data_IF_699787872943
#
_entry.id   IF_699787872943
#
_cell.length_a   1.000
_cell.length_b   1.000
_cell.length_c   1.000
_cell.angle_alpha   90.00
_cell.angle_beta   90.00
_cell.angle_gamma   90.00
#
_symmetry.space_group_name_H-M   'P 1'
#
loop_
_entity.id
_entity.type
_entity.pdbx_description
1 polymer ?
#
# COMPACT_ATOMS: atom_id res chain seq x y z
N UNK A 1 -19.54 -22.23 -27.28
CA UNK A 1 -19.66 -22.75 -26.01
C UNK A 1 -19.04 -21.13 -25.61
N UNK A 2 -20.00 -20.37 -24.64
CA UNK A 2 -19.73 -18.82 -23.98
C UNK A 2 -18.95 -19.22 -23.14
N UNK A 3 -17.45 -18.78 -23.27
CA UNK A 3 -16.40 -18.37 -21.95
C UNK A 3 -17.13 -17.91 -20.86
N UNK A 4 -17.62 -18.03 -19.88
CA UNK A 4 -18.16 -17.25 -18.55
C UNK A 4 -16.67 -16.88 -18.38
N UNK A 5 -16.75 -15.00 -18.82
CA UNK A 5 -15.87 -14.08 -18.22
C UNK A 5 -15.88 -13.40 -17.13
N UNK A 6 -15.02 -12.95 -16.31
CA UNK A 6 -14.95 -12.67 -14.60
C UNK A 6 -15.81 -10.98 -15.01
N UNK A 7 -16.76 -10.36 -13.91
CA UNK A 7 -17.02 -9.09 -13.89
C UNK A 7 -15.52 -8.42 -14.35
N UNK A 8 -14.16 -8.07 -13.77
CA UNK A 8 -13.06 -7.61 -14.20
C UNK A 8 -12.90 -7.85 -15.48
N UNK A 9 -13.06 -8.80 -16.03
CA UNK A 9 -12.48 -8.78 -17.69
C UNK A 9 -13.65 -7.97 -18.90
N UNK A 10 -14.64 -7.90 -18.06
CA UNK A 10 -15.83 -7.50 -18.61
C UNK A 10 -15.58 -6.35 -18.78
N UNK A 11 -15.55 -5.68 -17.63
CA UNK A 11 -15.66 -3.82 -16.77
C UNK A 11 -14.07 -3.60 -16.16
N UNK A 12 -13.56 -3.92 -17.22
CA UNK A 12 -11.94 -3.38 -16.79
C UNK A 12 -11.36 -1.75 -16.74
N UNK A 13 -10.75 -1.70 -15.22
CA UNK A 13 -10.32 -0.45 -14.71
C UNK A 13 -9.01 -0.66 -14.38
N UNK A 14 -7.89 0.31 -14.49
CA UNK A 14 -6.85 0.44 -13.81
C UNK A 14 -6.65 0.44 -11.97
N UNK A 15 -7.95 0.98 -11.72
CA UNK A 15 -7.47 0.44 -10.33
C UNK A 15 -7.97 -0.90 -9.55
N UNK A 16 -8.21 -1.69 -11.07
CA UNK A 16 -7.97 -3.27 -10.26
C UNK A 16 -6.41 -3.38 -10.01
N UNK A 17 -5.46 -2.70 -10.06
CA UNK A 17 -3.87 -2.98 -9.74
C UNK A 17 -4.11 -2.82 -8.06
N UNK A 18 -4.78 -1.90 -7.49
CA UNK A 18 -5.02 -2.00 -6.13
C UNK A 18 -5.50 -3.54 -5.37
N UNK A 19 -6.30 -4.36 -6.29
CA UNK A 19 -5.94 -5.63 -5.71
C UNK A 19 -4.97 -6.29 -5.67
N UNK A 20 -3.90 -5.93 -6.79
CA UNK A 20 -2.32 -6.87 -6.34
C UNK A 20 -1.55 -6.04 -5.28
N UNK A 21 -2.00 -4.41 -5.23
CA UNK A 21 -1.30 -3.57 -4.08
C UNK A 21 -1.83 -4.17 -2.39
N UNK A 22 -3.35 -4.16 -2.68
CA UNK A 22 -3.42 -4.96 -1.25
C UNK A 22 -2.93 -5.89 -0.77
N UNK A 23 -3.03 -7.11 -1.92
CA UNK A 23 -2.49 -8.50 -1.17
C UNK A 23 -0.91 -8.27 -1.01
N UNK A 24 0.16 -7.70 -1.49
CA UNK A 24 1.28 -6.83 -1.30
C UNK A 24 1.48 -6.68 0.19
N UNK A 25 0.20 -5.67 0.12
CA UNK A 25 0.12 -4.90 1.69
C UNK A 25 -0.41 -5.84 2.82
N UNK A 26 -1.20 -7.11 2.52
CA UNK A 26 -1.35 -8.25 3.45
C UNK A 26 0.04 -9.16 3.54
N UNK A 27 0.64 -9.32 2.58
CA UNK A 27 2.11 -9.79 2.84
C UNK A 27 3.22 -8.70 4.04
N UNK A 28 3.29 -7.52 4.01
CA UNK A 28 3.95 -6.92 4.64
C UNK A 28 3.36 -7.39 6.37
N UNK A 29 2.03 -7.03 6.22
CA UNK A 29 1.19 -7.30 8.07
C UNK A 29 1.44 -8.33 8.34
N UNK A 30 2.03 -9.76 7.53
CA UNK A 30 2.46 -10.80 8.25
C UNK A 30 3.72 -10.80 8.48
N UNK A 31 4.65 -10.00 7.79
CA UNK A 31 6.40 -9.84 8.04
C UNK A 31 6.24 -8.53 9.48
N UNK A 32 5.22 -8.23 9.72
CA UNK A 32 5.35 -7.53 10.64
C UNK A 32 5.39 -8.54 12.12
N UNK A 33 4.84 -9.57 11.81
CA UNK A 33 4.46 -10.81 12.88
C UNK A 33 6.40 -11.03 13.14
N UNK A 34 6.89 -12.06 12.17
CA UNK A 34 8.34 -12.18 12.10
C UNK A 34 9.39 -10.78 12.43
N UNK A 35 9.06 -9.31 12.30
CA UNK A 35 9.76 -8.42 12.59
C UNK A 35 9.98 -8.10 13.74
N UNK A 36 8.73 -8.27 14.46
CA UNK A 36 8.59 -8.08 15.81
C UNK A 36 8.81 -9.00 16.88
N UNK A 37 8.20 -10.08 16.81
CA UNK A 37 8.40 -11.56 17.31
C UNK A 37 9.62 -12.66 17.02
N UNK A 38 10.62 -12.35 16.21
CA UNK A 38 11.61 -12.84 16.15
C UNK A 38 12.78 -12.17 16.26
N UNK A 39 13.61 -12.65 17.35
CA UNK A 39 14.84 -12.08 17.43
C UNK A 39 15.71 -12.02 16.60
N UNK A 40 16.67 -11.03 15.93
CA UNK A 40 17.57 -10.80 14.76
C UNK A 40 18.55 -9.72 15.56
N UNK A 41 19.65 -10.52 15.91
CA UNK A 41 20.59 -9.34 16.62
C UNK A 41 21.06 -9.17 15.45
N UNK A 42 22.30 -7.81 15.37
CA UNK A 42 23.25 -7.64 14.40
C UNK A 42 22.59 -6.84 13.19
N UNK A 43 21.54 -6.90 12.87
CA UNK A 43 20.89 -6.96 11.53
C UNK A 43 19.41 -6.12 11.79
N UNK A 44 19.04 -5.48 10.59
CA UNK A 44 17.64 -4.61 11.06
C UNK A 44 16.18 -5.40 10.86
N UNK A 45 16.28 -6.01 10.14
CA UNK A 45 15.20 -7.00 10.04
C UNK A 45 15.38 -8.53 9.98
N UNK A 46 14.27 -9.47 10.37
CA UNK A 46 14.63 -10.75 10.45
C UNK A 46 14.89 -11.38 8.65
N UNK A 47 15.59 -12.71 8.79
CA UNK A 47 16.29 -13.29 7.29
C UNK A 47 15.46 -14.63 8.36
N UNK A 48 15.68 -15.83 7.54
CA UNK A 48 15.56 -17.07 7.03
C UNK A 48 16.12 -17.78 7.83
N UNK A 49 17.65 -17.53 8.81
CA UNK A 49 18.28 -18.36 9.69
C UNK A 49 17.98 -17.45 11.30
N UNK A 50 17.29 -16.96 11.20
CA UNK A 50 16.59 -15.97 12.42
C UNK A 50 15.70 -16.93 12.78
N UNK A 51 14.53 -16.43 11.70
CA UNK A 51 13.61 -16.93 11.69
C UNK A 51 13.20 -18.68 11.93
N UNK A 52 14.29 -19.28 11.32
CA UNK A 52 14.64 -20.85 11.50
C UNK A 52 15.02 -20.90 12.96
N UNK A 53 15.64 -20.20 13.53
CA UNK A 53 16.28 -20.66 14.87
C UNK A 53 14.86 -20.43 15.74
N UNK A 54 14.11 -19.19 15.82
CA UNK A 54 13.35 -18.74 16.50
C UNK A 54 12.25 -20.05 16.45
N UNK A 55 11.97 -20.48 15.20
CA UNK A 55 11.19 -21.88 14.84
C UNK A 55 11.80 -23.52 16.10
N UNK A 56 12.59 -23.23 15.80
CA UNK A 56 13.30 -24.71 16.48
C UNK A 56 13.53 -24.23 18.08
N UNK A 57 13.58 -22.78 18.56
CA UNK A 57 13.85 -22.76 20.00
C UNK A 57 12.58 -22.14 20.98
N UNK A 58 12.00 -21.69 19.98
CA UNK A 58 10.27 -20.65 20.14
C UNK A 58 9.45 -21.66 21.35
N UNK A 59 8.84 -20.95 22.12
CA UNK A 59 7.58 -21.75 22.37
C UNK A 59 6.33 -22.22 21.22
N UNK A 60 5.38 -23.18 22.02
CA UNK A 60 4.54 -23.60 20.54
C UNK A 60 3.97 -22.16 20.15
N UNK A 61 3.37 -21.96 20.64
CA UNK A 61 2.91 -20.64 20.37
C UNK A 61 3.53 -19.22 19.65
N UNK A 62 4.90 -19.13 19.65
CA UNK A 62 5.96 -18.53 19.01
C UNK A 62 6.04 -19.25 17.42
N UNK A 63 6.04 -20.30 17.58
CA UNK A 63 6.26 -21.67 16.16
C UNK A 63 4.47 -21.11 15.37
N UNK A 64 3.66 -21.27 16.22
CA UNK A 64 1.94 -21.46 15.56
C UNK A 64 2.37 -19.93 14.63
N UNK A 65 2.84 -18.80 15.42
CA UNK A 65 2.39 -17.52 14.57
C UNK A 65 3.87 -17.62 13.52
N UNK A 66 4.93 -18.26 13.61
CA UNK A 66 5.98 -18.08 12.73
C UNK A 66 5.33 -18.95 11.38
N UNK A 67 4.35 -20.15 11.51
CA UNK A 67 4.17 -20.69 10.38
C UNK A 67 2.70 -19.97 9.88
N UNK A 68 2.22 -19.24 10.69
CA UNK A 68 0.79 -18.47 10.35
C UNK A 68 1.60 -17.10 9.39
N UNK A 69 2.39 -16.76 10.21
CA UNK A 69 3.27 -15.73 8.71
C UNK A 69 3.84 -16.11 7.66
N UNK A 70 4.44 -17.07 7.85
CA UNK A 70 4.70 -17.50 6.33
C UNK A 70 4.05 -18.52 5.58
N UNK A 71 2.74 -19.38 5.81
CA UNK A 71 1.65 -19.26 4.94
C UNK A 71 1.03 -18.19 4.53
N UNK A 72 0.92 -17.20 5.73
CA UNK A 72 0.37 -15.43 5.08
C UNK A 72 1.43 -14.96 4.17
N UNK A 73 2.07 -14.87 4.28
CA UNK A 73 3.81 -14.47 3.35
C UNK A 73 3.17 -14.77 2.27
N UNK A 74 3.57 -16.45 1.81
CA UNK A 74 3.50 -17.27 0.56
C UNK A 74 2.32 -17.04 0.02
N UNK A 75 1.06 -17.34 0.15
CA UNK A 75 -0.63 -17.19 -0.17
C UNK A 75 -0.80 -15.74 -0.89
N UNK A 76 -0.47 -14.56 0.05
CA UNK A 76 -0.96 -12.97 -0.40
C UNK A 76 0.50 -12.75 -1.33
N UNK A 77 1.51 -13.17 -1.35
CA UNK A 77 2.63 -12.95 -2.38
C UNK A 77 2.08 -13.64 -3.74
N UNK A 78 1.62 -14.59 -3.63
CA UNK A 78 1.21 -15.52 -4.95
C UNK A 78 -0.30 -14.47 -5.59
N UNK A 79 -0.96 -14.41 -4.45
CA UNK A 79 -2.49 -13.54 -4.90
C UNK A 79 -1.57 -11.88 -5.46
N UNK A 80 -0.78 -11.38 -4.99
CA UNK A 80 0.13 -10.27 -5.19
C UNK A 80 0.48 -10.26 -7.13
N UNK A 81 1.24 -11.30 -7.10
CA UNK A 81 2.54 -11.75 -8.23
C UNK A 81 0.97 -12.16 -9.47
N UNK A 82 -0.01 -12.72 -8.88
CA UNK A 82 -1.50 -13.23 -9.71
C UNK A 82 -1.77 -11.93 -10.74
N UNK A 83 -2.30 -11.56 -9.30
CA UNK A 83 -2.77 -9.90 -9.82
C UNK A 83 -2.42 -8.94 -10.53
N UNK A 84 -0.88 -8.83 -10.15
CA UNK A 84 -0.11 -8.27 -10.94
C UNK A 84 0.07 -8.29 -12.46
N UNK A 85 0.36 -9.17 -12.97
CA UNK A 85 0.41 -10.20 -13.96
C UNK A 85 -0.57 -9.96 -14.93
N UNK A 86 -1.69 -10.05 -14.37
CA UNK A 86 -3.30 -9.91 -14.86
C UNK A 86 -3.63 -8.98 -15.41
N UNK A 87 -3.44 -7.78 -14.41
CA UNK A 87 -3.64 -6.55 -14.64
C UNK A 87 -2.84 -5.62 -15.64
N UNK A 88 -1.32 -6.27 -15.87
CA UNK A 88 -0.30 -5.82 -17.03
C UNK A 88 -1.46 -6.29 -18.42
N UNK A 89 -1.66 -7.55 -18.79
CA UNK A 89 -2.60 -8.12 -19.38
C UNK A 89 -3.46 -7.43 -20.17
N UNK A 90 -4.18 -7.10 -18.82
CA UNK A 90 -5.55 -6.24 -19.26
C UNK A 90 -5.53 -4.83 -19.70
N UNK A 91 -4.40 -3.98 -18.75
CA UNK A 91 -3.64 -2.98 -18.91
C UNK A 91 -3.67 -2.90 -20.73
N UNK A 92 -2.84 -3.51 -20.81
CA UNK A 92 -2.33 -3.72 -22.44
C UNK A 92 -3.84 -4.09 -23.62
N UNK A 93 -4.16 -4.90 -23.48
CA UNK A 93 -5.36 -4.95 -24.17
C UNK A 93 -6.08 -3.82 -24.01
N UNK A 94 -6.68 -3.27 -22.47
CA UNK A 94 -7.58 -1.67 -22.60
C UNK A 94 -6.83 -0.84 -23.43
N UNK A 95 -5.30 -0.62 -23.26
CA UNK A 95 -4.73 0.42 -23.84
C UNK A 95 -4.85 0.46 -25.40
N UNK A 96 -5.92 -0.19 -26.06
CA UNK A 96 -6.24 -0.31 -27.95
C UNK A 96 -7.85 0.10 -27.89
N UNK A 97 -8.35 0.35 -27.02
CA UNK A 97 -10.00 0.57 -26.71
C UNK A 97 -10.32 1.89 -26.86
N UNK A 98 -11.38 2.55 -27.24
CA UNK A 98 -12.20 3.68 -27.20
C UNK A 98 -12.00 4.34 -25.94
N UNK A 99 -12.48 3.46 -24.14
CA UNK A 99 -12.50 4.04 -23.23
C UNK A 99 -11.27 4.28 -22.57
N UNK A 100 -9.88 3.34 -23.08
CA UNK A 100 -8.58 4.07 -22.80
C UNK A 100 -8.40 5.77 -23.41
N UNK A 101 -8.52 5.84 -24.26
CA UNK A 101 -8.82 7.22 -24.92
C UNK A 101 -9.47 8.35 -24.07
N UNK A 102 -10.69 8.08 -24.06
CA UNK A 102 -11.99 8.48 -22.84
C UNK A 102 -10.91 9.18 -21.78
N UNK A 103 -10.28 7.79 -20.81
CA UNK A 103 -9.36 7.39 -19.50
C UNK A 103 -8.63 9.09 -19.88
N UNK A 104 -7.66 8.61 -20.79
CA UNK A 104 -6.55 9.77 -20.95
C UNK A 104 -6.67 10.83 -21.33
N UNK A 105 -8.29 11.43 -21.56
CA UNK A 105 -9.04 12.87 -22.03
C UNK A 105 -9.38 12.96 -20.40
N UNK A 106 -9.63 12.20 -19.45
CA UNK A 106 -9.92 12.75 -18.34
C UNK A 106 -9.58 13.14 -16.97
N UNK A 107 -9.74 13.57 -15.58
CA UNK A 107 -9.46 13.63 -14.61
C UNK A 107 -9.20 12.09 -14.26
N UNK A 108 -9.82 10.62 -14.86
CA UNK A 108 -9.21 9.39 -14.54
C UNK A 108 -7.79 8.84 -14.96
N UNK A 109 -7.53 10.07 -16.19
CA UNK A 109 -6.28 9.45 -16.32
C UNK A 109 -4.94 9.51 -15.39
N UNK A 110 -4.92 9.63 -14.01
CA UNK A 110 -4.19 9.66 -13.02
C UNK A 110 -4.50 8.19 -12.22
N UNK A 111 -5.68 7.31 -12.65
CA UNK A 111 -6.00 5.91 -12.26
C UNK A 111 -4.86 4.89 -12.77
N UNK A 112 -4.04 5.17 -14.02
CA UNK A 112 -2.77 4.62 -14.54
C UNK A 112 -2.08 4.56 -13.59
N UNK A 113 -1.58 5.38 -12.47
CA UNK A 113 0.12 5.64 -11.46
C UNK A 113 -0.48 4.46 -10.58
N UNK A 114 -1.90 3.51 -10.91
CA UNK A 114 -1.78 2.69 -9.57
C UNK A 114 -1.12 1.42 -10.09
N UNK A 115 -0.98 1.52 -11.55
CA UNK A 115 0.26 0.27 -12.12
C UNK A 115 2.10 0.88 -11.70
N UNK A 116 2.76 1.89 -11.35
CA UNK A 116 3.69 1.61 -10.81
C UNK A 116 3.51 1.69 -9.25
N UNK A 117 2.65 2.23 -8.75
CA UNK A 117 2.29 2.24 -7.22
C UNK A 117 2.21 0.29 -7.03
N UNK A 118 1.39 -0.34 -7.66
CA UNK A 118 1.58 -2.10 -7.48
C UNK A 118 2.85 -2.39 -7.76
N UNK A 119 3.60 -1.65 -8.68
CA UNK A 119 4.70 -2.44 -8.98
C UNK A 119 6.12 -2.39 -8.30
N UNK A 120 5.55 -1.53 -7.64
CA UNK A 120 6.62 -0.94 -6.10
C UNK A 120 6.30 -1.72 -5.02
N UNK A 121 5.43 -1.61 -5.09
CA UNK A 121 4.84 -2.85 -3.92
C UNK A 121 5.42 -4.07 -4.09
N UNK A 122 5.09 -4.75 -5.13
CA UNK A 122 5.25 -5.97 -5.71
C UNK A 122 7.25 -5.89 -5.49
N UNK A 123 7.97 -5.07 -5.53
CA UNK A 123 9.38 -5.32 -5.39
C UNK A 123 9.50 -5.29 -3.97
N UNK A 124 8.93 -4.67 -3.08
CA UNK A 124 8.90 -4.92 -1.56
C UNK A 124 8.29 -6.28 -1.05
N UNK A 125 7.55 -7.16 -1.89
CA UNK A 125 7.08 -8.51 -1.70
C UNK A 125 8.45 -8.96 -2.32
N UNK A 126 8.57 -8.98 -3.44
CA UNK A 126 10.06 -9.75 -3.55
C UNK A 126 11.07 -9.56 -2.31
N UNK A 127 11.38 -8.80 -1.73
CA UNK A 127 12.39 -8.45 -0.85
C UNK A 127 11.44 -9.44 0.15
N UNK A 128 10.73 -9.21 1.16
CA UNK A 128 10.42 -10.30 1.86
C UNK A 128 10.11 -11.38 1.48
N UNK A 129 10.05 -12.08 0.10
CA UNK A 129 10.20 -13.40 -0.02
C UNK A 129 11.82 -13.51 -0.26
N UNK A 130 12.56 -12.87 -0.42
CA UNK A 130 13.87 -13.02 -0.26
C UNK A 130 14.06 -13.31 0.81
N UNK A 131 13.71 -12.32 2.21
CA UNK A 131 14.29 -12.47 3.28
C UNK A 131 14.10 -13.77 3.86
N UNK A 132 12.69 -14.27 3.83
CA UNK A 132 11.88 -15.52 4.34
C UNK A 132 12.24 -16.73 4.22
N UNK A 133 12.57 -16.42 2.44
CA UNK A 133 12.57 -18.06 2.26
C UNK A 133 13.81 -18.64 1.65
N UNK A 134 14.60 -17.13 1.15
CA UNK A 134 16.03 -17.71 0.50
C UNK A 134 17.15 -17.66 1.69
N UNK A 135 18.08 -18.99 1.67
CA UNK A 135 18.97 -19.14 2.52
C UNK A 135 20.55 -18.00 1.89
N UNK A 136 20.82 -17.24 3.29
CA UNK A 136 22.26 -16.64 2.78
C UNK A 136 21.61 -15.42 2.31
N UNK A 137 20.68 -15.14 2.18
CA UNK A 137 20.74 -13.68 1.23
C UNK A 137 21.32 -12.48 1.70
N UNK A 138 21.17 -12.28 3.15
CA UNK A 138 22.25 -10.80 3.59
C UNK A 138 23.58 -11.24 3.55
N UNK A 139 24.02 -12.04 2.59
CA UNK A 139 25.52 -11.75 2.24
C UNK A 139 25.74 -11.56 1.10
N UNK A 140 24.94 -11.39 0.32
CA UNK A 140 24.77 -10.65 -1.14
C UNK A 140 23.98 -9.24 -0.45
N UNK A 141 23.31 -8.80 0.21
CA UNK A 141 22.49 -7.82 0.30
C UNK A 141 22.96 -6.07 0.14
N UNK A 142 24.64 -6.20 -0.41
CA UNK A 142 24.82 -5.06 -0.43
C UNK A 142 24.89 -4.79 -1.74
N UNK A 143 25.11 -5.99 -2.53
CA UNK A 143 24.70 -6.12 -3.89
C UNK A 143 23.55 -5.77 -4.48
N UNK A 144 22.30 -6.05 -3.83
CA UNK A 144 21.00 -5.96 -4.11
C UNK A 144 20.27 -4.72 -4.06
N UNK A 145 21.24 -3.71 -2.62
CA UNK A 145 20.42 -2.90 -2.35
C UNK A 145 21.05 -1.43 -3.74
N UNK A 146 21.95 -0.99 -4.07
CA UNK A 146 21.89 -0.48 -5.67
C UNK A 146 20.79 -1.27 -6.84
N UNK A 147 20.81 -2.07 -6.92
CA UNK A 147 19.52 -2.40 -8.03
C UNK A 147 18.62 -2.20 -7.29
N UNK A 148 18.01 -2.33 -6.67
CA UNK A 148 16.82 -2.10 -5.70
C UNK A 148 16.41 -0.35 -5.81
N UNK A 149 17.33 0.09 -5.71
CA UNK A 149 17.69 2.15 -6.16
C UNK A 149 17.27 2.19 -7.19
N UNK A 150 18.05 1.26 -8.46
CA UNK A 150 17.57 1.33 -9.47
C UNK A 150 16.12 0.98 -10.11
N UNK A 151 15.56 0.46 -9.86
CA UNK A 151 14.21 -0.30 -10.31
C UNK A 151 13.27 0.53 -9.48
N UNK A 152 13.80 1.08 -8.44
CA UNK A 152 12.77 2.00 -7.86
C UNK A 152 12.86 3.52 -8.70
N UNK A 153 14.09 3.89 -8.61
CA UNK A 153 14.35 5.13 -9.72
C UNK A 153 13.82 4.86 -11.27
N UNK A 154 13.70 3.44 -11.94
CA UNK A 154 12.44 3.35 -12.79
C UNK A 154 11.44 3.66 -12.87
N UNK A 155 10.77 3.16 -11.31
CA UNK A 155 9.38 3.39 -11.28
C UNK A 155 8.70 4.84 -11.07
N UNK A 156 9.65 5.20 -10.26
CA UNK A 156 9.67 7.15 -10.52
C UNK A 156 9.72 7.98 -11.57
N UNK A 157 10.75 7.24 -12.49
CA UNK A 157 10.41 8.15 -13.85
C UNK A 157 9.17 7.52 -14.58
N UNK A 158 9.02 6.49 -14.37
CA UNK A 158 7.74 6.73 -14.90
C UNK A 158 6.47 7.05 -14.34
N UNK A 159 6.45 6.61 -13.16
CA UNK A 159 5.26 7.52 -12.48
C UNK A 159 5.33 9.14 -12.92
N UNK A 160 6.25 9.73 -12.97
CA UNK A 160 6.29 11.36 -13.47
C UNK A 160 6.20 11.33 -14.66
N UNK A 161 6.64 10.62 -15.57
CA UNK A 161 6.05 10.78 -16.88
C UNK A 161 4.35 10.52 -17.31
N UNK A 162 3.54 9.66 -16.45
CA UNK A 162 2.14 9.45 -16.31
C UNK A 162 1.59 11.20 -15.70
N UNK A 163 1.87 11.82 -14.22
CA UNK A 163 2.02 12.33 -13.66
C UNK A 163 2.58 13.74 -14.91
N UNK A 164 3.65 14.18 -15.64
CA UNK A 164 3.82 14.97 -16.53
C UNK A 164 3.09 15.58 -17.58
N UNK A 165 2.57 13.68 -18.09
CA UNK A 165 1.12 13.98 -19.36
C UNK A 165 0.00 14.43 -18.95
N UNK A 166 -0.64 14.18 -17.70
CA UNK A 166 -1.50 14.47 -17.06
C UNK A 166 -1.53 16.15 -16.99
N UNK A 167 -0.50 16.83 -15.82
CA UNK A 167 -0.43 18.12 -15.45
C UNK A 167 -0.28 19.34 -17.16
N UNK A 168 0.64 18.42 -18.04
CA UNK A 168 0.84 18.89 -19.11
C UNK A 168 -0.44 19.11 -20.07
N UNK A 169 -1.42 18.21 -19.93
CA UNK A 169 -2.22 18.65 -20.65
C UNK A 169 -3.36 19.21 -20.13
N UNK A 170 -3.73 19.28 -18.23
CA UNK A 170 -4.41 19.89 -17.52
C UNK A 170 -4.50 21.67 -17.27
N UNK A 171 -2.54 22.10 -17.50
CA UNK A 171 -2.19 23.22 -17.34
C UNK A 171 -2.21 23.57 -18.59
N UNK A 172 -2.07 23.17 -19.93
CA UNK A 172 -1.80 23.71 -21.03
C UNK A 172 -2.81 24.71 -21.68
N UNK A 173 -3.88 23.67 -21.52
CA UNK A 173 -5.16 23.90 -22.41
C UNK A 173 -6.10 24.36 -21.36
N UNK A 174 -6.12 24.85 -20.49
CA UNK A 174 -7.01 25.86 -20.11
C UNK A 174 -8.38 25.17 -19.89
N UNK A 175 -9.24 24.78 -19.09
CA UNK A 175 -10.60 24.40 -18.66
C UNK A 175 -10.62 23.02 -18.99
N UNK A 176 -9.53 22.01 -19.49
CA UNK A 176 -9.23 20.63 -19.85
C UNK A 176 -9.86 19.67 -18.35
N UNK A 177 -9.69 20.22 -17.03
CA UNK A 177 -10.23 19.83 -15.82
C UNK A 177 -11.05 20.20 -15.50
N UNK A 178 -11.99 19.13 -14.98
CA UNK A 178 -13.54 19.36 -14.67
C UNK A 178 -13.73 19.42 -13.24
N UNK A 179 -13.87 20.30 -12.38
CA UNK A 179 -14.02 20.31 -11.38
C UNK A 179 -15.34 19.62 -10.43
N UNK A 180 -16.48 19.63 -11.27
CA UNK A 180 -17.24 18.88 -11.14
C UNK A 180 -16.82 16.95 -10.57
N UNK A 181 -15.80 16.85 -11.61
CA UNK A 181 -15.45 15.26 -11.99
C UNK A 181 -14.18 15.50 -11.02
N UNK A 182 -13.58 16.07 -10.36
CA UNK A 182 -13.14 16.23 -9.07
C UNK A 182 -13.62 16.22 -7.79
N UNK A 183 -14.44 15.29 -7.84
CA UNK A 183 -15.16 14.76 -6.61
C UNK A 183 -14.74 13.00 -6.09
N UNK A 184 -13.37 12.98 -6.42
CA UNK A 184 -12.91 11.68 -6.10
C UNK A 184 -11.58 12.30 -5.78
N UNK A 185 -11.06 11.50 -4.65
CA UNK A 185 -9.53 11.24 -3.84
C UNK A 185 -8.86 10.06 -4.75
N UNK A 186 -9.63 10.30 -6.12
CA UNK A 186 -8.57 8.81 -7.22
C UNK A 186 -7.22 10.30 -7.82
N UNK A 187 -7.49 11.61 -7.35
CA UNK A 187 -6.37 11.94 -7.14
C UNK A 187 -5.64 12.64 -6.60
N UNK A 188 -5.65 11.77 -5.31
CA UNK A 188 -4.75 11.31 -4.35
C UNK A 188 -3.54 10.01 -5.23
N UNK A 189 -3.90 9.42 -6.05
CA UNK A 189 -3.09 8.43 -6.51
C UNK A 189 -1.44 9.06 -6.78
N UNK A 190 -1.28 10.03 -7.75
CA UNK A 190 -0.36 10.53 -7.65
C UNK A 190 0.83 10.62 -6.42
N UNK A 191 0.33 11.38 -5.57
CA UNK A 191 1.10 11.40 -4.10
C UNK A 191 1.00 10.25 -3.31
N UNK A 192 0.09 8.91 -3.83
CA UNK A 192 0.41 7.63 -3.23
C UNK A 192 1.52 6.84 -3.70
N UNK A 193 1.42 6.96 -5.39
CA UNK A 193 2.23 6.29 -6.07
C UNK A 193 4.32 6.92 -5.84
N UNK A 194 3.68 8.14 -5.30
CA UNK A 194 5.42 8.71 -5.28
C UNK A 194 5.40 8.35 -3.69
N UNK A 195 4.90 8.35 -2.86
CA UNK A 195 5.13 7.88 -1.81
C UNK A 195 5.29 6.37 -1.50
N UNK A 196 4.66 5.06 -1.93
CA UNK A 196 5.28 4.00 -1.81
C UNK A 196 6.48 3.79 -3.24
N UNK A 197 6.84 5.08 -4.33
CA UNK A 197 8.41 4.48 -4.54
C UNK A 197 9.41 5.32 -3.53
N UNK A 198 9.05 6.27 -3.25
CA UNK A 198 9.62 7.19 -1.87
C UNK A 198 10.20 6.08 -0.40
N UNK A 199 9.36 5.23 0.01
CA UNK A 199 9.49 4.14 0.95
C UNK A 199 9.87 3.11 0.39
N UNK A 200 9.96 2.93 -0.72
CA UNK A 200 11.09 1.77 -1.66
C UNK A 200 12.80 2.23 -1.67
N UNK A 201 12.77 3.27 -1.84
CA UNK A 201 14.01 3.91 -1.95
C UNK A 201 14.64 4.35 -0.66
N UNK A 202 13.79 4.15 0.37
CA UNK A 202 14.50 4.47 1.80
C UNK A 202 15.00 2.95 2.23
N UNK A 203 14.56 2.20 1.59
CA UNK A 203 15.01 0.82 2.02
C UNK A 203 16.37 0.62 2.29
N UNK A 204 17.40 0.75 1.20
CA UNK A 204 18.41 0.69 1.46
C UNK A 204 19.36 1.89 2.73
N UNK A 205 18.65 2.83 2.85
CA UNK A 205 19.15 3.97 4.20
C UNK A 205 19.14 2.49 5.74
N UNK A 206 18.10 1.49 5.45
CA UNK A 206 18.01 1.40 6.41
C UNK A 206 18.51 -0.17 6.58
N UNK A 207 19.29 -0.25 5.28
CA UNK A 207 20.00 -1.85 4.96
C UNK A 207 21.12 -2.27 4.49
N UNK A 208 21.88 -0.87 4.17
CA UNK A 208 23.01 -1.48 4.02
C UNK A 208 24.18 -0.44 4.85
N UNK A 209 25.35 -1.16 4.58
CA UNK A 209 26.45 -0.45 5.48
C UNK A 209 27.38 0.16 4.81
N UNK A 210 27.25 0.36 3.39
CA UNK A 210 27.52 1.29 2.40
C UNK A 210 27.27 2.73 2.61
N UNK A 211 28.47 3.60 3.08
CA UNK A 211 27.62 4.85 3.03
C UNK A 211 27.51 5.38 1.89
N UNK A 212 27.94 5.43 0.62
CA UNK A 212 27.29 5.91 -0.63
C UNK A 212 25.60 5.26 -0.77
N UNK A 213 25.70 4.30 -0.73
CA UNK A 213 24.28 3.78 -1.10
C UNK A 213 23.47 4.13 0.18
N UNK A 214 23.97 4.46 1.20
CA UNK A 214 22.89 5.20 2.51
C UNK A 214 22.43 6.29 1.88
N UNK A 215 23.52 7.50 1.52
CA UNK A 215 23.42 8.47 0.98
C UNK A 215 22.61 8.72 0.29
N UNK A 216 22.93 8.33 -0.79
CA UNK A 216 22.04 8.17 -2.63
C UNK A 216 20.51 7.69 -1.81
N UNK A 217 20.51 6.70 -1.16
CA UNK A 217 18.58 6.24 -0.56
C UNK A 217 18.31 7.62 -0.05
N UNK A 218 19.54 8.12 0.63
CA UNK A 218 18.52 9.39 2.00
C UNK A 218 17.99 10.50 0.98
N UNK A 219 18.48 10.90 -0.52
CA UNK A 219 18.65 11.85 -1.08
C UNK A 219 17.60 11.68 -1.92
N UNK A 220 17.54 10.08 -2.70
CA UNK A 220 16.44 9.95 -3.54
C UNK A 220 15.09 9.96 -2.94
N UNK A 221 15.01 8.74 -1.29
CA UNK A 221 13.47 8.73 -0.96
C UNK A 221 13.43 9.93 -0.68
N UNK A 222 13.91 11.20 0.02
CA UNK A 222 13.46 12.25 0.70
C UNK A 222 13.14 13.48 -0.58
N UNK A 223 13.56 13.30 -1.87
CA UNK A 223 12.99 14.14 -2.79
C UNK A 223 11.82 13.32 -3.45
N UNK A 224 11.52 11.95 -3.42
CA UNK A 224 10.03 11.31 -3.85
C UNK A 224 9.18 11.75 -2.74
N UNK A 225 9.50 11.76 -1.37
CA UNK A 225 8.94 12.50 -0.26
C UNK A 225 8.43 13.12 -0.13
N UNK A 226 9.34 14.24 -0.96
CA UNK A 226 9.17 16.05 -0.62
C UNK A 226 7.58 15.50 -1.43
N UNK A 227 8.38 15.79 -3.03
CA UNK A 227 7.40 15.66 -4.25
C UNK A 227 5.66 14.78 -3.70
N UNK A 228 5.33 13.71 -3.20
CA UNK A 228 4.65 13.09 -2.54
C UNK A 228 3.49 14.09 -1.38
N UNK A 229 4.20 14.85 -1.12
CA UNK A 229 3.31 15.80 0.25
C UNK A 229 3.04 16.96 -0.03
N UNK A 230 4.08 17.37 -1.12
CA UNK A 230 3.49 18.77 -2.39
C UNK A 230 2.24 18.08 -3.07
N UNK A 231 2.28 17.35 -3.24
CA UNK A 231 1.35 16.63 -4.69
C UNK A 231 -0.42 16.67 -3.95
N UNK A 232 0.36 15.81 -1.85
CA UNK A 232 -0.90 15.49 -1.51
C UNK A 232 -1.85 16.66 -0.80
N UNK A 233 -0.75 17.50 -0.14
CA UNK A 233 -1.35 18.92 0.01
C UNK A 233 -2.52 19.91 -0.95
N UNK A 234 -2.05 19.61 -2.19
CA UNK A 234 -2.68 20.34 -3.10
C UNK A 234 -4.03 19.44 -3.62
N UNK A 235 -3.49 18.06 -3.65
CA UNK A 235 -5.01 17.18 -3.91
C UNK A 235 -5.84 17.65 -2.71
N UNK A 236 -5.32 17.75 -1.36
CA UNK A 236 -6.30 17.40 -0.46
C UNK A 236 -7.04 19.07 -0.39
N UNK A 237 -6.29 19.81 -0.82
CA UNK A 237 -7.02 21.30 -1.13
C UNK A 237 -8.51 21.08 -2.19
N UNK A 238 -7.63 20.67 -2.99
CA UNK A 238 -8.94 21.03 -4.26
C UNK A 238 -10.16 19.90 -4.33
N UNK A 239 -9.85 18.86 -3.35
CA UNK A 239 -10.16 18.02 -3.55
C UNK A 239 -11.18 18.11 -2.41
N UNK A 240 -11.22 18.76 -1.20
CA UNK A 240 -12.10 19.31 -0.02
C UNK A 240 -12.85 20.45 -0.73
N UNK A 241 -12.28 21.19 -1.41
CA UNK A 241 -12.90 22.48 -1.91
C UNK A 241 -14.42 21.82 -3.10
N UNK A 242 -13.38 20.80 -3.86
CA UNK A 242 -14.59 20.37 -4.93
C UNK A 242 -15.81 19.44 -4.38
N UNK A 243 -15.53 18.46 -3.05
CA UNK A 243 -16.23 18.12 -2.19
C UNK A 243 -17.40 18.24 -1.49
N UNK A 244 -17.11 19.86 -0.91
CA UNK A 244 -17.86 20.73 -0.47
C UNK A 244 -18.63 21.11 -2.02
N UNK A 245 -18.90 21.32 -2.50
CA UNK A 245 -19.56 21.89 -4.05
C UNK A 245 -20.18 20.97 -4.67
N UNK A 246 -20.25 19.76 -5.06
CA UNK A 246 -20.40 18.74 -5.82
C UNK A 246 -20.78 17.43 -4.79
N UNK A 247 -20.39 17.31 -3.59
CA UNK A 247 -20.44 16.06 -2.83
C UNK A 247 -19.23 14.92 -3.30
N UNK A 248 -19.13 13.88 -2.56
CA UNK A 248 -18.30 12.93 -3.42
C UNK A 248 -18.90 11.89 -3.92
N UNK A 249 -17.91 11.57 -5.03
CA UNK A 249 -18.88 10.64 -6.08
C UNK A 249 -18.36 9.66 -5.18
N UNK A 250 -19.78 8.88 -4.93
CA UNK A 250 -20.06 7.35 -4.27
C UNK A 250 -18.65 6.11 -4.90
N UNK A 251 -18.94 5.96 -5.86
CA UNK A 251 -17.70 4.62 -6.64
C UNK A 251 -16.47 5.11 -5.80
N UNK A 252 -16.55 6.17 -5.78
CA UNK A 252 -15.01 6.98 -5.09
C UNK A 252 -14.76 6.69 -3.77
N UNK A 253 -15.87 6.75 -3.05
CA UNK A 253 -16.05 7.25 -1.60
C UNK A 253 -14.44 6.60 -0.49
N UNK A 254 -14.12 5.38 -1.13
CA UNK A 254 -13.03 4.70 -0.58
C UNK A 254 -11.77 5.24 -0.54
N UNK A 255 -11.61 6.67 -1.43
CA UNK A 255 -10.58 7.50 -1.64
C UNK A 255 -10.40 8.11 -0.53
N UNK A 256 -11.30 8.67 -0.01
CA UNK A 256 -11.14 9.30 0.64
C UNK A 256 -10.19 9.18 2.64
N UNK A 257 -10.08 7.46 2.57
CA UNK A 257 -9.19 6.73 3.25
C UNK A 257 -7.94 6.87 3.00
N UNK A 258 -7.29 7.18 1.26
CA UNK A 258 -5.97 6.90 0.92
C UNK A 258 -4.78 7.33 1.96
N UNK A 259 -5.26 8.64 2.47
CA UNK A 259 -4.20 9.38 3.65
C UNK A 259 -3.81 8.67 4.84
N UNK A 260 -4.49 7.32 4.73
CA UNK A 260 -4.24 6.55 6.16
C UNK A 260 -3.12 5.94 5.32
N UNK A 261 -2.94 5.17 4.30
CA UNK A 261 -1.39 4.75 3.56
C UNK A 261 -0.52 5.43 3.26
N UNK A 262 -0.92 6.62 3.15
CA UNK A 262 0.32 7.72 2.46
C UNK A 262 1.11 7.83 3.54
N UNK A 263 0.42 8.18 4.80
CA UNK A 263 1.06 8.70 6.26
C UNK A 263 1.63 7.64 6.41
N UNK A 264 1.17 6.37 6.49
CA UNK A 264 2.44 5.59 6.85
C UNK A 264 3.41 5.17 6.53
N UNK A 265 3.37 5.18 4.82
CA UNK A 265 4.44 4.49 3.97
C UNK A 265 5.47 5.70 4.17
N UNK A 266 5.00 7.15 4.23
CA UNK A 266 6.31 8.05 4.32
C UNK A 266 6.87 8.20 5.93
N UNK A 267 5.31 7.90 7.13
CA UNK A 267 6.25 7.43 8.41
C UNK A 267 7.20 6.48 8.32
N UNK A 268 6.77 5.48 7.79
CA UNK A 268 8.24 4.36 7.77
C UNK A 268 9.04 4.58 6.74
N UNK A 269 9.07 5.45 5.69
CA UNK A 269 10.05 6.40 5.32
C UNK A 269 11.37 7.07 6.23
N UNK A 270 10.51 7.52 6.78
CA UNK A 270 11.15 8.55 8.04
C UNK A 270 11.74 7.77 8.90
N UNK A 271 11.16 6.73 9.50
CA UNK A 271 12.15 5.71 10.54
C UNK A 271 13.38 5.14 9.91
N UNK A 272 13.19 4.82 8.30
CA UNK A 272 14.37 3.54 7.67
C UNK A 272 15.48 5.27 7.64
N UNK A 273 15.19 6.32 7.15
CA UNK A 273 16.10 7.08 6.73
C UNK A 273 16.84 7.38 8.20
N UNK A 274 15.92 7.67 9.43
CA UNK A 274 16.66 8.22 10.95
C UNK A 274 17.41 6.60 11.35
N UNK A 275 17.08 5.49 11.33
CA UNK A 275 18.14 4.15 11.17
C UNK A 275 19.31 4.26 10.55
N UNK A 276 19.37 4.88 9.41
CA UNK A 276 20.41 5.09 8.30
C UNK A 276 21.39 6.37 8.61
N UNK A 277 20.78 7.27 9.40
CA UNK A 277 21.29 8.70 10.03
C UNK A 277 22.03 8.09 11.23
N UNK A 278 21.11 7.26 11.72
CA UNK A 278 21.85 6.34 13.12
C UNK A 278 22.87 5.82 13.18
N UNK A 279 22.92 4.55 12.11
CA UNK A 279 24.09 3.77 11.54
C UNK A 279 25.46 4.28 11.07
N UNK A 280 24.94 5.37 9.87
CA UNK A 280 25.52 5.46 9.10
C UNK A 280 26.33 6.99 9.22
N UNK A 281 25.43 7.50 9.82
CA UNK A 281 26.23 8.93 9.90
C UNK A 281 26.09 10.03 11.30
N UNK A 282 26.12 8.90 12.69
CA UNK A 282 26.40 9.20 14.11
C UNK A 282 25.07 10.21 14.78
N UNK A 283 24.18 10.05 14.18
CA UNK A 283 22.70 10.71 14.44
C UNK A 283 22.28 9.55 15.91
N UNK A 284 21.82 10.69 16.78
CA UNK A 284 20.97 9.54 17.97
C UNK A 284 19.76 10.58 17.94
N UNK A 285 18.81 9.17 18.25
CA UNK A 285 17.19 9.70 18.29
C UNK A 285 16.65 9.37 19.72
N UNK A 286 16.10 9.59 20.13
CA UNK A 286 15.40 9.20 21.51
C UNK A 286 14.11 8.78 21.52
N UNK A 287 13.85 7.11 22.16
CA UNK A 287 12.81 6.55 21.94
C UNK A 287 11.07 7.31 22.71
N UNK A 288 11.40 8.35 23.33
CA UNK A 288 10.16 9.74 23.47
C UNK A 288 10.14 10.41 22.10
N UNK A 289 10.79 10.70 21.60
CA UNK A 289 10.71 11.06 20.23
C UNK A 289 9.85 10.29 19.28
N UNK A 290 10.27 9.19 19.01
CA UNK A 290 9.62 8.07 17.83
C UNK A 290 8.35 7.44 18.67
N UNK A 291 8.09 7.74 20.22
CA UNK A 291 6.91 7.37 20.57
C UNK A 291 5.82 8.87 20.04
N UNK A 292 6.41 10.10 20.23
CA UNK A 292 5.46 11.40 19.70
C UNK A 292 5.68 11.48 18.33
N UNK A 293 6.26 11.15 17.74
CA UNK A 293 6.52 10.97 16.64
C UNK A 293 5.49 9.79 15.34
N UNK A 294 5.38 8.68 16.52
CA UNK A 294 4.28 7.71 15.85
C UNK A 294 2.91 7.59 16.44
N UNK A 295 2.79 8.96 17.83
CA UNK A 295 1.40 9.10 18.25
C UNK A 295 0.90 10.30 17.04
N UNK A 296 1.63 10.99 15.93
CA UNK A 296 1.13 12.11 15.54
C UNK A 296 0.48 11.25 13.72
N UNK A 297 1.65 10.02 13.73
CA UNK A 297 0.91 9.59 12.51
C UNK A 297 -0.81 8.74 12.92
N UNK A 298 -0.42 7.70 13.97
CA UNK A 298 -1.46 7.09 14.34
C UNK A 298 -2.91 8.21 14.54
N UNK A 299 -2.93 9.51 15.48
CA UNK A 299 -3.94 10.62 15.75
C UNK A 299 -4.29 10.96 13.82
N UNK A 300 -3.43 11.32 12.65
CA UNK A 300 -3.93 11.42 11.68
C UNK A 300 -4.90 10.23 11.01
N UNK A 301 -4.31 8.80 11.01
CA UNK A 301 -4.48 7.39 10.49
C UNK A 301 -6.51 7.45 11.19
N UNK A 302 -6.29 7.73 12.29
CA UNK A 302 -7.38 7.47 12.90
C UNK A 302 -8.29 8.36 12.46
N UNK A 303 -8.05 9.82 12.69
CA UNK A 303 -8.99 10.85 11.85
C UNK A 303 -9.70 10.65 10.67
N UNK A 304 -9.00 10.11 9.96
CA UNK A 304 -8.89 9.80 8.54
C UNK A 304 -9.89 8.46 8.30
N UNK A 305 -9.82 7.38 8.83
CA UNK A 305 -10.34 6.30 8.91
C UNK A 305 -11.63 6.57 9.06
N UNK A 306 -11.91 7.41 10.47
CA UNK A 306 -13.28 7.46 11.08
C UNK A 306 -14.21 8.68 10.17
N UNK A 307 -13.80 9.93 9.89
CA UNK A 307 -13.86 10.34 8.77
C UNK A 307 -14.59 9.64 7.31
N UNK A 308 -13.75 8.73 6.90
CA UNK A 308 -14.12 7.58 5.76
C UNK A 308 -15.00 6.66 5.63
N UNK A 309 -15.38 5.90 7.18
CA UNK A 309 -16.17 5.08 7.36
C UNK A 309 -17.63 6.44 7.62
N UNK A 310 -17.56 7.11 8.69
CA UNK A 310 -19.25 8.23 8.20
C UNK A 310 -19.58 8.63 7.43
N UNK A 311 -18.64 8.72 5.54
CA UNK A 311 -18.99 9.61 4.28
C UNK A 311 -19.59 7.50 3.87
N UNK A 312 -18.68 6.85 3.80
CA UNK A 312 -19.25 5.82 3.01
C UNK A 312 -20.56 4.89 3.94
N UNK A 313 -20.52 5.10 5.27
CA UNK A 313 -22.19 4.65 5.87
C UNK A 313 -22.92 5.49 5.16
N UNK A 314 -23.16 6.89 5.08
CA UNK A 314 -23.97 7.54 4.74
C UNK A 314 -24.42 7.35 3.58
N UNK A 315 -23.67 6.92 2.70
CA UNK A 315 -23.58 6.78 1.05
C UNK A 315 -24.36 5.49 0.75
N UNK A 316 -24.24 4.52 1.79
CA UNK A 316 -24.51 3.08 1.63
C UNK A 316 -23.73 2.66 1.09
N UNK A 317 -22.49 2.85 0.78
CA UNK A 317 -21.46 2.04 -0.25
C UNK A 317 -21.00 0.85 0.26
N UNK A 318 -21.27 0.37 1.55
CA UNK A 318 -21.32 -1.10 1.44
C UNK A 318 -22.22 -2.14 1.13
N UNK A 319 -23.27 -0.82 1.20
CA UNK A 319 -24.71 -1.97 0.94
C UNK A 319 -24.98 -2.20 -0.62
N UNK A 320 -24.44 -1.13 -1.87
CA UNK A 320 -24.60 -1.19 -2.94
C UNK A 320 -23.06 -1.92 -3.47
N UNK A 321 -21.72 -1.23 -3.25
CA UNK A 321 -20.12 -1.61 -3.91
C UNK A 321 -19.68 -2.83 -3.48
N UNK A 322 -20.01 -3.28 -1.88
CA UNK A 322 -19.49 -4.56 -1.05
C UNK A 322 -20.16 -5.09 -1.08
N UNK A 323 -21.69 -5.42 -0.51
CA UNK A 323 -22.51 -6.49 -0.28
C UNK A 323 -23.62 -6.75 -1.36
N UNK A 324 -23.68 -5.55 -2.24
CA UNK A 324 -24.63 -5.40 -3.17
C UNK A 324 -24.19 -5.80 -4.63
N UNK A 325 -25.05 -5.61 -5.59
CA UNK A 325 -25.41 -6.43 -7.22
C UNK A 325 -24.02 -5.68 -7.90
N UNK A 326 -23.50 -4.45 -7.62
CA UNK A 326 -22.86 -3.86 -8.54
C UNK A 326 -21.97 -3.43 -8.17
N UNK A 327 -21.00 -4.58 -8.30
CA UNK A 327 -19.38 -4.44 -8.23
C UNK A 327 -18.17 -3.41 -8.59
N UNK A 328 -18.02 -2.86 -7.95
CA UNK A 328 -16.84 -1.55 -7.98
C UNK A 328 -15.48 -2.12 -7.76
N UNK A 329 -14.18 -1.58 -9.14
CA UNK A 329 -12.78 -1.75 -8.76
C UNK A 329 -12.69 -0.62 -7.89
N UNK A 330 -12.85 0.11 -7.44
CA UNK A 330 -12.89 1.25 -6.57
C UNK A 330 -12.96 0.83 -4.90
N UNK A 331 -14.01 -0.20 -4.70
CA UNK A 331 -13.48 -1.34 -3.28
C UNK A 331 -12.40 -1.54 -3.13
N UNK A 332 -11.56 -2.02 -3.80
CA UNK A 332 -9.89 -2.54 -3.46
C UNK A 332 -9.09 -1.01 -2.49
N UNK A 333 -9.86 -0.24 -3.05
CA UNK A 333 -8.83 1.04 -2.35
C UNK A 333 -9.34 1.29 -0.58
N UNK A 334 -10.34 -0.02 -0.42
CA UNK A 334 -10.40 -0.06 1.00
C UNK A 334 -9.69 -0.71 1.87
N UNK A 335 -8.96 -1.69 0.79
CA UNK A 335 -8.05 -2.69 1.74
C UNK A 335 -6.94 -2.06 2.34
N UNK A 336 -6.08 -0.59 1.67
CA UNK A 336 -4.78 -0.57 1.57
C UNK A 336 -4.93 0.60 3.37
N UNK A 337 -6.21 1.19 3.22
CA UNK A 337 -6.18 1.70 4.57
C UNK A 337 -6.06 1.07 5.93
N UNK A 338 -6.85 0.07 5.88
CA UNK A 338 -6.64 -1.40 7.32
C UNK A 338 -5.44 -2.02 6.72
N UNK A 339 -4.59 -2.19 5.72
CA UNK A 339 -3.84 -3.15 5.93
C UNK A 339 -2.34 -2.02 6.92
N UNK A 340 -2.64 -0.32 6.63
CA UNK A 340 -1.59 0.26 6.44
C UNK A 340 -1.39 0.68 7.85
N UNK A 341 -3.11 1.01 8.17
CA UNK A 341 -3.41 1.31 9.78
C UNK A 341 -2.63 -0.12 10.66
N UNK A 342 -2.83 -1.26 10.08
CA UNK A 342 -2.26 -2.42 10.75
C UNK A 342 -0.92 -2.58 11.13
N UNK A 343 -0.12 -2.00 9.97
CA UNK A 343 1.30 -1.89 10.02
C UNK A 343 1.73 -1.02 10.79
N UNK A 344 0.95 0.15 10.54
CA UNK A 344 1.56 1.54 11.62
C UNK A 344 1.00 1.31 13.13
N UNK A 345 0.48 0.43 13.59
CA UNK A 345 -0.02 -0.07 15.15
C UNK A 345 1.19 -1.03 15.17
N UNK A 346 1.46 -2.07 14.48
CA UNK A 346 2.81 -2.65 14.98
C UNK A 346 4.16 -1.90 15.23
N UNK A 347 3.88 -0.54 14.38
CA UNK A 347 5.57 0.31 14.84
C UNK A 347 5.19 0.83 16.05
N UNK A 348 3.78 1.54 16.05
CA UNK A 348 3.52 2.39 17.48
C UNK A 348 3.54 1.30 18.29
N UNK A 349 3.17 -0.17 19.08
CA UNK A 349 3.22 -0.41 19.98
C UNK A 349 5.17 -1.11 19.46
N UNK A 350 6.16 -1.58 19.26
CA UNK A 350 6.70 -2.35 19.63
C UNK A 350 7.97 -1.17 19.47
N UNK A 351 7.67 0.15 18.32
CA UNK A 351 9.32 0.91 18.14
C UNK A 351 8.52 2.23 19.22
N UNK A 352 7.40 2.37 19.64
CA UNK A 352 6.40 3.56 20.11
C UNK A 352 7.37 2.98 21.66
N UNK A 353 5.60 2.62 21.89
CA UNK A 353 4.76 2.60 23.53
C UNK A 353 6.40 1.61 24.63
N UNK A 354 6.39 0.58 23.43
CA UNK A 354 7.08 -0.83 24.41
C UNK A 354 8.93 -0.30 24.34
N UNK A 355 9.15 0.86 23.08
CA UNK A 355 10.62 1.35 22.84
C UNK A 355 10.65 2.15 23.92
N UNK A 356 9.70 3.41 24.16
CA UNK A 356 9.59 4.15 25.15
C UNK A 356 9.44 3.85 26.94
N UNK A 357 9.48 2.62 27.13
CA UNK A 357 9.04 1.68 28.21
C UNK A 357 7.93 2.09 28.82
N UNK A 358 6.49 2.69 28.03
CA UNK A 358 5.30 2.62 28.15
C UNK A 358 4.32 1.55 28.84
N UNK A 359 4.91 0.43 27.57
CA UNK A 359 4.13 -1.33 28.40
C UNK A 359 5.05 -2.07 28.23
N UNK A 360 4.97 -3.18 28.82
CA UNK A 360 5.96 -4.27 29.03
C UNK A 360 5.66 -4.80 27.23
N UNK A 361 6.34 -5.61 26.48
CA UNK A 361 6.76 -6.69 25.76
C UNK A 361 5.78 -7.65 25.71
N UNK A 362 5.03 -7.88 25.01
CA UNK A 362 4.43 -9.33 25.20
C UNK A 362 3.32 -9.24 26.64
N UNK A 363 3.07 -8.34 27.22
CA UNK A 363 2.19 -8.50 28.65
C UNK A 363 0.68 -7.75 27.85
N UNK A 364 -0.54 -7.71 28.87
CA UNK A 364 -1.63 -7.48 28.88
C UNK A 364 -1.83 -6.97 27.72
N UNK A 365 -0.99 -5.03 27.97
CA UNK A 365 -1.34 -4.34 27.49
C UNK A 365 -0.80 -4.08 25.81
N UNK A 366 -0.01 -4.70 25.66
CA UNK A 366 0.92 -5.38 24.39
C UNK A 366 -0.27 -5.68 23.48
N UNK A 367 -0.75 -6.91 23.93
CA UNK A 367 -1.51 -7.69 23.01
C UNK A 367 -3.20 -7.12 23.09
N UNK A 368 -3.41 -6.48 24.08
CA UNK A 368 -5.17 -5.51 23.75
C UNK A 368 -4.42 -4.62 22.30
N UNK A 369 -3.16 -3.90 22.73
CA UNK A 369 -2.73 -2.79 21.48
C UNK A 369 -2.73 -3.88 19.82
N UNK A 370 -1.43 -5.11 20.38
CA UNK A 370 -1.57 -5.67 19.48
C UNK A 370 -2.82 -6.44 18.61
N UNK A 371 -3.96 -6.51 19.11
CA UNK A 371 -5.24 -7.22 19.17
C UNK A 371 -6.01 -6.52 17.79
N UNK A 372 -5.81 -4.82 17.87
CA UNK A 372 -6.44 -3.86 16.99
C UNK A 372 -5.81 -4.25 15.50
N UNK A 373 -4.14 -4.14 15.46
CA UNK A 373 -3.56 -4.47 14.32
C UNK A 373 -4.15 -6.00 13.47
N UNK A 374 -4.27 -7.09 14.50
CA UNK A 374 -4.83 -8.64 13.75
C UNK A 374 -6.11 -8.14 13.40
N UNK A 375 -7.06 -7.95 14.41
CA UNK A 375 -8.53 -7.54 13.40
C UNK A 375 -8.45 -6.54 12.54
N UNK A 376 -7.45 -5.58 12.33
CA UNK A 376 -7.73 -4.76 11.08
C UNK A 376 -7.33 -6.00 10.03
N UNK A 377 -5.98 -6.47 10.30
CA UNK A 377 -5.72 -7.36 9.25
C UNK A 377 -6.47 -8.59 8.97
N UNK A 378 -7.20 -9.00 9.83
CA UNK A 378 -7.92 -10.37 9.76
C UNK A 378 -9.48 -9.41 9.05
N UNK A 379 -9.78 -8.34 9.07
CA UNK A 379 -10.89 -7.62 8.01
C UNK A 379 -10.37 -7.56 7.03
N UNK A 380 -9.48 -7.25 6.49
CA UNK A 380 -8.70 -7.36 5.09
C UNK A 380 -8.55 -8.12 4.19
N UNK A 381 -7.96 -9.51 5.24
CA UNK A 381 -7.92 -10.63 4.19
C UNK A 381 -9.37 -10.78 3.77
N UNK A 382 -10.33 -10.85 4.94
CA UNK A 382 -11.60 -11.15 4.32
C UNK A 382 -12.30 -10.17 3.32
N UNK A 383 -11.83 -9.09 3.83
CA UNK A 383 -12.47 -8.23 2.10
C UNK A 383 -11.39 -8.13 0.89
N UNK A 384 -9.86 -8.71 0.87
CA UNK A 384 -9.54 -9.18 -0.40
C UNK A 384 -10.42 -10.56 -1.19
N UNK A 385 -10.32 -11.82 0.24
CA UNK A 385 -11.13 -12.72 -0.87
C UNK A 385 -12.49 -12.44 -1.03
N UNK A 386 -13.17 -11.91 -0.10
CA UNK A 386 -14.28 -11.59 -0.56
C UNK A 386 -14.43 -10.49 -2.33
N UNK A 387 -13.93 -9.58 -1.85
CA UNK A 387 -13.90 -8.84 -3.27
C UNK A 387 -13.12 -9.96 -4.40
N UNK A 388 -12.38 -10.67 -4.41
CA UNK A 388 -11.70 -11.22 -5.07
C UNK A 388 -12.89 -12.11 -6.25
N UNK A 389 -13.62 -12.97 -4.88
CA UNK A 389 -14.62 -13.94 -5.32
C UNK A 389 -15.55 -13.24 -6.27
N UNK A 390 -16.16 -11.78 -6.47
CA UNK A 390 -16.96 -11.13 -6.68
C UNK A 390 -16.64 -10.35 -8.19
N UNK A 391 -15.05 -10.00 -7.90
CA UNK A 391 -14.58 -9.59 -9.48
C UNK A 391 -14.07 -10.58 -10.48
N UNK A 392 -13.55 -10.99 -9.56
CA UNK A 392 -12.86 -12.71 -10.79
C UNK A 392 -13.28 -14.02 -10.62
N UNK A 393 -14.18 -14.60 -10.13
CA UNK A 393 -15.31 -15.19 -10.12
C UNK A 393 -16.14 -15.20 -11.59
N UNK A 394 -16.15 -16.45 -11.80
CA UNK A 394 -16.69 -16.94 -12.59
C UNK A 394 -18.63 -16.68 -12.73
N UNK A 395 -19.38 -15.87 -13.30
CA UNK A 395 -20.22 -15.45 -12.96
C UNK A 395 -20.74 -16.29 -14.25
N UNK A 396 -22.30 -17.52 -13.87
CA UNK A 396 -22.68 -17.45 -15.06
C UNK A 396 -23.41 -16.61 -15.56
N UNK A 397 -23.28 -16.34 -16.99
CA UNK A 397 -24.32 -15.52 -18.27
C UNK A 397 -25.68 -16.31 -17.69
N UNK A 398 -26.74 -15.41 -16.70
CA UNK A 398 -27.70 -15.04 -16.24
C UNK A 398 -28.18 -14.05 -17.02
N UNK A 399 -28.67 -14.30 -18.10
CA UNK A 399 -29.46 -12.92 -18.82
C UNK A 399 -28.50 -12.21 -19.79
N UNK A 400 -28.86 -12.86 -21.23
CA UNK A 400 -29.11 -12.18 -22.39
C UNK A 400 -30.43 -11.79 -21.94
N UNK A 401 -30.77 -11.02 -22.02
CA UNK A 401 -32.25 -10.23 -21.98
C UNK A 401 -32.51 -10.03 -23.51
N UNK A 402 -33.51 -10.91 -24.31
CA UNK A 402 -33.86 -10.32 -25.59
C UNK A 402 -34.42 -8.77 -25.52
N UNK A 403 -33.83 -7.42 -25.67
CA UNK A 403 -34.42 -6.25 -26.26
C UNK A 403 -35.58 -7.08 -27.04
N UNK A 404 -37.22 -7.13 -26.51
CA UNK A 404 -38.33 -6.66 -26.89
C UNK A 404 -38.36 -5.38 -28.24
N UNK A 405 -38.21 -5.57 -29.41
CA UNK A 405 -38.94 -4.97 -30.08
C UNK A 405 -39.00 -3.43 -30.25
#
# INVERSE_FOLDING_TARGET
>A
MSMSTSYAAQRYSPLYFLAALGAGGLVVTFFMYLMFWVPHPGQAVPILEDILRALKAGSPLRQAAIVIAWAGIAAMAFLNLKLLIWNFSALRAFAHTEEYRELRASNGETQLLAAPLASAMTINVLFILGLVFVPGLWQVVEYLMPVALAAFVGLGIWAFRLIGDFLGRVLSTGGAFDLGQHNSFAQLLPAFALSMIAVGLSAPAALSTVKATVGASMILSTFFGTAAIIYAVIAAITGINAMLRHGTARESGPTLMIVVPIVTVLGIMLMRQAHGLHAGFGAHGNPGEMLVFLTRLMSIEILFLMLGLVVLNRQGYFAEFVFGKTPSAGAYALICPGVAFAVLTHFFVNKGLVGAGVIDRFGTAYWLATAVALAAQALMIWLMLHLNRRHFGRHADTTRDPVTA
#
